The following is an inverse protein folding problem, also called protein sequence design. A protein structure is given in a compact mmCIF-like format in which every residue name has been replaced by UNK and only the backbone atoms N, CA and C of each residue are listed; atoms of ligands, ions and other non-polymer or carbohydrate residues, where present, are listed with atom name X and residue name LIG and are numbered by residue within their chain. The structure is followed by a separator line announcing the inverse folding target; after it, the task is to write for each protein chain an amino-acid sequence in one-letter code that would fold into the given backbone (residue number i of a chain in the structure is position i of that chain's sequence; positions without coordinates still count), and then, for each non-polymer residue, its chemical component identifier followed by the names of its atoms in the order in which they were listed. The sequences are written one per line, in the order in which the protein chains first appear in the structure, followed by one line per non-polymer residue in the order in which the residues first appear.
data_IF_212678132504
#
_entry.id   IF_212678132504
#
_cell.length_a   1.000
_cell.length_b   1.000
_cell.length_c   1.000
_cell.angle_alpha   90.00
_cell.angle_beta   90.00
_cell.angle_gamma   90.00
#
_symmetry.space_group_name_H-M   'P 1'
#
loop_
_entity.id
_entity.type
_entity.pdbx_description
1 polymer ?
#
# COMPACT_ATOMS: atom_id res chain seq x y z
N UNK A 1 -8.48 -8.24 9.45
CA UNK A 1 -7.55 -7.46 9.79
C UNK A 1 -7.83 -6.33 10.04
N UNK A 2 -7.64 -5.34 11.08
CA UNK A 2 -7.31 -3.96 11.53
C UNK A 2 -6.49 -3.34 10.81
N UNK A 3 -6.63 -1.75 10.97
CA UNK A 3 -5.78 -1.18 10.00
C UNK A 3 -4.45 -1.41 10.55
N UNK A 4 -3.97 -1.33 11.59
CA UNK A 4 -2.93 -1.39 12.60
C UNK A 4 -1.86 -2.53 12.07
N UNK A 5 -2.88 -3.48 12.41
CA UNK A 5 -2.07 -4.97 11.55
C UNK A 5 -1.94 -5.14 10.14
N UNK A 6 -2.88 -4.14 9.30
CA UNK A 6 -2.95 -4.48 7.96
C UNK A 6 -1.16 -3.40 7.68
N UNK A 7 -1.14 -2.59 8.31
CA UNK A 7 0.35 -1.85 8.40
C UNK A 7 1.64 -2.38 8.14
N UNK A 8 1.38 -2.82 9.58
CA UNK A 8 2.14 -4.02 10.07
C UNK A 8 3.18 -5.16 8.91
N UNK A 9 1.68 -5.78 8.55
CA UNK A 9 2.00 -6.96 7.51
C UNK A 9 2.24 -6.28 6.00
N UNK A 10 1.83 -5.45 5.53
CA UNK A 10 2.08 -4.90 4.31
C UNK A 10 3.61 -4.36 4.69
N UNK A 11 4.19 -3.33 5.58
CA UNK A 11 5.74 -3.49 5.64
C UNK A 11 6.82 -4.53 5.71
N UNK A 12 6.04 -5.54 6.40
CA UNK A 12 6.66 -6.66 6.49
C UNK A 12 6.83 -7.31 5.19
N UNK A 13 6.10 -7.41 4.39
CA UNK A 13 5.74 -7.92 2.73
C UNK A 13 6.96 -6.95 2.08
N UNK A 14 6.56 -5.87 2.56
CA UNK A 14 7.80 -5.14 1.14
C UNK A 14 8.96 -5.32 1.70
N UNK A 15 9.65 -5.46 2.75
CA UNK A 15 10.65 -5.34 3.35
C UNK A 15 11.40 -6.85 2.96
N UNK A 16 10.39 -8.11 2.82
CA UNK A 16 10.43 -9.64 2.21
C UNK A 16 11.15 -9.24 0.76
N UNK A 17 10.27 -9.05 -0.26
CA UNK A 17 10.18 -8.86 -1.28
C UNK A 17 11.63 -7.69 -1.76
N UNK A 18 11.85 -7.11 -1.22
CA UNK A 18 12.91 -6.22 -1.07
C UNK A 18 14.49 -6.88 -1.05
N UNK A 19 14.06 -7.36 0.31
CA UNK A 19 15.71 -8.60 0.77
C UNK A 19 15.74 -9.63 -0.31
N UNK A 20 14.63 -9.96 -1.20
CA UNK A 20 15.23 -11.26 -2.02
C UNK A 20 15.02 -10.56 -3.93
N UNK A 21 15.14 -9.41 -3.63
CA UNK A 21 15.39 -8.62 -4.85
C UNK A 21 14.29 -8.98 -5.45
N UNK A 22 13.18 -8.63 -5.28
CA UNK A 22 11.88 -8.83 -5.92
C UNK A 22 11.69 -6.91 -6.35
N UNK A 23 11.93 -6.27 -5.40
CA UNK A 23 12.16 -5.04 -5.96
C UNK A 23 13.30 -4.75 -5.61
N UNK A 24 13.46 -3.05 -5.93
CA UNK A 24 14.37 -2.40 -6.30
C UNK A 24 14.50 -1.36 -6.16
N UNK A 25 15.15 -0.64 -5.46
CA UNK A 25 15.19 1.03 -5.13
C UNK A 25 13.39 1.36 -4.79
N UNK A 26 13.17 2.17 -5.25
CA UNK A 26 11.97 2.41 -5.32
C UNK A 26 10.54 1.75 -6.37
N UNK A 27 11.02 0.98 -6.94
CA UNK A 27 10.46 0.44 -7.52
C UNK A 27 9.27 -0.37 -7.51
N UNK A 28 8.31 -0.77 -7.35
CA UNK A 28 6.74 -1.80 -7.19
C UNK A 28 6.27 -0.50 -6.60
N UNK A 29 5.16 -1.41 -6.12
CA UNK A 29 4.13 -0.70 -5.17
C UNK A 29 3.17 -1.84 -4.90
N UNK A 30 2.70 -1.58 -3.46
CA UNK A 30 1.91 -2.68 -2.61
C UNK A 30 1.04 -2.19 -2.33
N UNK A 31 -0.53 -3.02 -2.01
CA UNK A 31 -1.51 -2.32 -1.43
C UNK A 31 -2.48 -3.47 -0.59
N UNK A 32 -3.46 -3.21 0.31
CA UNK A 32 -4.43 -3.80 0.86
C UNK A 32 -5.54 -3.21 1.32
N UNK A 33 -6.33 -3.67 1.20
CA UNK A 33 -7.70 -3.27 1.77
C UNK A 33 -7.90 -3.50 3.38
N UNK A 34 -8.38 -2.42 3.56
CA UNK A 34 -9.02 -1.89 5.17
C UNK A 34 -10.26 -2.10 5.09
N UNK A 35 -11.11 -2.24 6.45
CA UNK A 35 -12.61 -1.44 6.47
C UNK A 35 -13.04 -0.31 5.53
N UNK A 36 -12.51 0.67 5.68
CA UNK A 36 -13.11 2.13 4.89
C UNK A 36 -12.17 2.06 3.94
N UNK A 37 -11.37 1.74 3.11
CA UNK A 37 -9.85 2.31 2.24
C UNK A 37 -9.35 1.03 1.99
N UNK A 38 -8.16 1.50 1.65
CA UNK A 38 -6.90 1.14 1.25
C UNK A 38 -5.64 0.99 1.61
N UNK A 39 -4.83 1.00 2.11
CA UNK A 39 -3.16 0.99 2.41
C UNK A 39 -2.84 0.97 1.41
N UNK A 40 -1.70 2.07 0.79
CA UNK A 40 -0.57 2.00 -0.25
C UNK A 40 0.57 2.35 0.34
N UNK A 41 1.42 1.60 -0.69
CA UNK A 41 2.83 2.11 -0.33
C UNK A 41 3.22 4.13 -1.10
N UNK A 42 4.02 4.96 -0.16
CA UNK A 42 4.04 6.01 -0.64
C UNK A 42 4.87 6.30 -2.07
N UNK A 43 4.72 6.58 -2.81
CA UNK A 43 5.52 7.32 -3.67
C UNK A 43 7.18 7.65 -3.58
N UNK A 44 7.77 6.81 -4.46
CA UNK A 44 9.14 7.48 -4.29
C UNK A 44 9.71 6.87 -3.23
N UNK A 45 9.48 6.04 -2.55
CA UNK A 45 10.11 5.27 -1.50
C UNK A 45 10.75 3.39 -1.58
N UNK A 46 11.95 3.50 -0.68
CA UNK A 46 12.22 2.12 -1.06
C UNK A 46 11.51 1.39 0.03
N UNK A 47 11.05 0.19 -0.81
CA UNK A 47 10.37 -0.78 0.24
C UNK A 47 10.78 -1.21 1.08
N UNK A 48 11.82 -1.60 1.01
CA UNK A 48 12.85 -2.20 2.25
C UNK A 48 13.02 -1.35 3.41
N UNK A 49 12.78 -0.32 3.13
CA UNK A 49 12.81 1.00 4.50
C UNK A 49 11.67 1.46 5.24
N UNK A 50 10.65 0.92 5.17
CA UNK A 50 9.20 1.88 5.02
C UNK A 50 8.86 1.08 6.41
N UNK A 51 8.05 2.23 7.25
CA UNK A 51 7.72 2.12 8.54
C UNK A 51 6.15 2.20 8.15
N UNK A 52 5.51 1.60 9.55
CA UNK A 52 4.19 1.62 9.22
C UNK A 52 3.24 2.76 9.04
N UNK A 53 4.15 3.95 9.65
CA UNK A 53 3.22 5.10 9.55
C UNK A 53 3.27 6.10 8.07
N UNK A 54 4.64 5.16 7.36
CA UNK A 54 4.79 5.95 6.16
C UNK A 54 3.75 5.70 4.91
N UNK A 55 3.17 4.65 5.30
CA UNK A 55 1.78 4.01 4.93
C UNK A 55 0.57 5.29 3.94
N UNK A 56 0.38 5.18 3.22
CA UNK A 56 -1.24 6.13 2.34
C UNK A 56 -2.22 5.28 2.72
N UNK A 57 -3.54 5.87 3.71
CA UNK A 57 -4.47 5.76 3.20
C UNK A 57 -5.06 6.19 2.42
N UNK A 58 -6.04 5.36 1.18
CA UNK A 58 -6.68 6.40 0.68
C UNK A 58 -8.10 5.83 0.47
N UNK A 59 -9.70 6.71 0.66
CA UNK A 59 -10.60 5.90 0.30
C UNK A 59 -10.40 5.08 -1.59
N UNK A 60 -11.89 4.64 -1.31
CA UNK A 60 -11.72 3.86 -2.63
C UNK A 60 -12.19 5.23 -3.69
N UNK A 61 -12.83 6.57 -3.34
CA UNK A 61 -12.79 7.15 -4.26
C UNK A 61 -11.28 8.25 -4.59
N UNK A 62 -10.51 8.01 -4.08
CA UNK A 62 -9.28 8.10 -4.38
C UNK A 62 -8.70 9.47 -3.86
N UNK A 63 -9.43 10.03 -2.27
CA UNK A 63 -9.45 10.68 -1.34
C UNK A 63 -8.34 10.40 -0.29
N UNK A 64 -6.98 11.07 -0.25
CA UNK A 64 -6.16 10.56 0.48
C UNK A 64 -6.81 11.01 1.97
N UNK A 65 -6.57 9.89 2.73
CA UNK A 65 -7.30 9.93 4.04
C UNK A 65 -6.30 10.79 5.08
N UNK A 66 -4.80 9.82 5.09
CA UNK A 66 -4.08 10.47 5.83
C UNK A 66 -2.77 9.65 5.13
N UNK A 67 -1.54 10.48 5.87
CA UNK A 67 -0.16 9.81 4.82
C UNK A 67 0.21 11.12 4.00
N UNK A 68 1.30 10.88 3.47
CA UNK A 68 1.93 11.43 2.46
C UNK A 68 1.33 11.66 1.19
N UNK A 69 2.06 11.60 0.01
CA UNK A 69 1.80 11.20 -1.18
C UNK A 69 1.62 9.74 -2.03
N UNK A 70 0.64 9.18 -2.22
CA UNK A 70 0.75 7.98 -2.79
C UNK A 70 1.19 7.47 -3.83
N UNK A 71 1.30 5.92 -3.86
CA UNK A 71 1.95 5.61 -5.17
C UNK A 71 1.03 6.11 -6.16
N UNK A 72 1.86 6.87 -7.59
CA UNK A 72 1.18 6.85 -8.63
C UNK A 72 0.77 6.08 -9.17
N UNK A 73 0.93 4.73 -9.23
CA UNK A 73 -0.42 3.60 -9.54
C UNK A 73 -1.57 3.51 -8.73
N UNK A 74 -2.04 4.49 -7.69
CA UNK A 74 -3.07 4.78 -6.79
C UNK A 74 -4.30 3.92 -7.93
N UNK A 75 -4.40 4.66 -8.58
CA UNK A 75 -6.11 4.71 -9.65
C UNK A 75 -5.93 3.22 -9.82
N UNK A 76 -4.85 2.64 -10.69
CA UNK A 76 -5.05 0.99 -10.92
C UNK A 76 -5.03 0.05 -9.97
N UNK A 77 -4.58 0.27 -8.43
CA UNK A 77 -5.32 -0.50 -7.54
C UNK A 77 -6.27 -0.29 -6.74
N UNK A 78 -6.72 1.19 -7.13
CA UNK A 78 -8.47 1.69 -6.58
C UNK A 78 -9.38 0.51 -7.77
N UNK A 79 -9.23 0.91 -9.08
CA UNK A 79 -10.20 0.78 -9.60
C UNK A 79 -10.03 -1.48 -10.03
N UNK A 80 -9.03 -1.50 -9.36
CA UNK A 80 -9.21 -3.36 -9.47
C UNK A 80 -9.89 -3.88 -7.98
N UNK A 81 -9.75 -2.67 -6.64
CA UNK A 81 -10.60 -2.72 -5.81
C UNK A 81 -12.10 -2.41 -5.78
N UNK A 82 -12.26 -1.74 -6.69
CA UNK A 82 -13.70 -1.44 -6.81
C UNK A 82 -14.13 -2.37 -7.59
N UNK A 83 -13.84 -3.26 -8.77
CA UNK A 83 -13.94 -4.27 -9.68
C UNK A 83 -14.43 -5.51 -9.13
N UNK A 84 -13.11 -5.93 -7.84
CA UNK A 84 -13.43 -7.00 -7.58
C UNK A 84 -13.49 -7.29 -5.88
N UNK A 85 -14.95 -7.13 -4.90
CA UNK A 85 -14.71 -6.29 -3.68
C UNK A 85 -14.15 -8.14 -3.05
N UNK A 86 -14.31 -8.45 -3.42
CA UNK A 86 -13.69 -9.80 -2.63
C UNK A 86 -11.91 -10.02 -2.62
N UNK A 87 -11.33 -8.63 -3.39
CA UNK A 87 -9.65 -8.68 -3.71
C UNK A 87 -9.37 -7.73 -2.45
N UNK A 88 -8.25 -8.24 -1.46
CA UNK A 88 -8.08 -7.74 -0.33
C UNK A 88 -6.52 -7.21 -0.49
N UNK A 89 -5.86 -7.75 -1.44
CA UNK A 89 -4.36 -7.14 -1.64
C UNK A 89 -3.71 -7.04 -3.37
#
# INVERSE_FOLDING_TARGET
MDEKEARIALVETCARLYDRNLTVSAGGNMSVRVDDGVLITPSGRNKGLLKPEDLVKVALDGTVVSGGKPSIETRFHLALYRSNPGTNA
#
